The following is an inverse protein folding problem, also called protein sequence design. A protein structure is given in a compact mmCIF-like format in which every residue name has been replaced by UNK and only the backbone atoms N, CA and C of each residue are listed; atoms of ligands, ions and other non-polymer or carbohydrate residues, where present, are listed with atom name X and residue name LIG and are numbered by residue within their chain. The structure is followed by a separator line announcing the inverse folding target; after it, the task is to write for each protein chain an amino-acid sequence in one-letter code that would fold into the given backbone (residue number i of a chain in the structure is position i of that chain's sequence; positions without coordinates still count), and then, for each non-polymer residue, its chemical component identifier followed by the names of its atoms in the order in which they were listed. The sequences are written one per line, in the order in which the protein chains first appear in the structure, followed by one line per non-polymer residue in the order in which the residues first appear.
data_IF_302700343681
#
_entry.id   IF_302700343681
#
_cell.length_a   1.000
_cell.length_b   1.000
_cell.length_c   1.000
_cell.angle_alpha   90.00
_cell.angle_beta   90.00
_cell.angle_gamma   90.00
#
_symmetry.space_group_name_H-M   'P 1'
#
loop_
_entity.id
_entity.type
_entity.pdbx_description
1 polymer ?
#
# COMPACT_ATOMS: atom_id res chain seq x y z
N UNK A 1 -22.85 -5.26 -2.32
CA UNK A 1 -21.83 -4.34 -3.14
C UNK A 1 -20.21 -4.16 -2.25
N UNK A 2 -19.28 -5.17 -2.59
CA UNK A 2 -17.82 -5.11 -1.17
C UNK A 2 -16.51 -4.57 -2.61
N UNK A 3 -16.65 -4.06 -4.32
CA UNK A 3 -16.10 -3.47 -4.89
C UNK A 3 -15.76 -2.31 -4.11
N UNK A 4 -16.47 -1.24 -3.76
CA UNK A 4 -16.40 -0.14 -3.70
C UNK A 4 -15.40 0.26 -2.00
N UNK A 5 -15.65 -0.45 -1.38
CA UNK A 5 -14.78 -0.90 -0.79
C UNK A 5 -12.70 -0.55 -0.62
N UNK A 6 -12.85 -2.37 -1.08
CA UNK A 6 -11.34 -2.28 -1.43
C UNK A 6 -10.34 -0.98 -2.54
N UNK A 7 -11.07 0.15 -3.50
CA UNK A 7 -10.72 1.06 -4.01
C UNK A 7 -10.57 2.38 -2.63
N UNK A 8 -11.27 2.24 -1.74
CA UNK A 8 -10.94 3.60 -0.69
C UNK A 8 -9.54 3.34 0.59
N UNK A 9 -9.34 1.99 0.62
CA UNK A 9 -8.18 0.88 1.23
C UNK A 9 -7.35 1.53 0.59
N UNK A 10 -6.66 1.15 -0.90
CA UNK A 10 -5.87 1.32 -1.73
C UNK A 10 -5.84 2.91 -2.06
N UNK A 11 -6.33 4.07 -2.14
CA UNK A 11 -6.71 5.14 -2.04
C UNK A 11 -5.45 5.66 -1.14
N UNK A 12 -5.89 5.06 0.33
CA UNK A 12 -5.46 5.79 1.80
C UNK A 12 -4.41 5.71 2.03
N UNK A 13 -3.80 4.00 1.57
CA UNK A 13 -2.24 3.29 1.75
C UNK A 13 -2.17 3.39 3.30
N UNK A 14 -3.09 2.90 3.82
CA UNK A 14 -3.53 2.61 5.23
C UNK A 14 -3.60 1.03 5.81
N UNK A 15 -2.78 1.15 6.48
CA UNK A 15 -2.40 -0.47 6.42
C UNK A 15 -3.87 -0.88 7.42
N UNK A 16 -3.96 -0.57 8.77
CA UNK A 16 -4.97 -0.16 9.69
C UNK A 16 -6.08 -0.10 9.40
N UNK A 17 -6.75 0.18 8.25
CA UNK A 17 -7.58 0.32 7.38
C UNK A 17 -7.95 -1.31 6.50
N UNK A 18 -6.69 -1.42 5.96
CA UNK A 18 -6.83 -3.12 5.60
C UNK A 18 -6.70 -4.15 6.09
N UNK A 19 -6.86 -4.09 7.51
CA UNK A 19 -7.33 -5.10 8.48
C UNK A 19 -8.45 -4.91 8.53
N UNK A 20 -9.70 -4.37 8.12
CA UNK A 20 -11.02 -4.08 8.34
C UNK A 20 -11.29 -5.48 6.85
N UNK A 21 -10.11 -5.84 5.57
CA UNK A 21 -10.11 -6.33 4.62
C UNK A 21 -11.07 -7.87 4.84
N UNK A 22 -11.43 -8.92 4.05
CA UNK A 22 -11.60 -9.95 3.96
C UNK A 22 -9.76 -10.63 4.01
N UNK A 23 -10.00 -11.97 4.76
CA UNK A 23 -8.75 -12.36 4.40
C UNK A 23 -7.54 -12.56 3.42
N UNK A 24 -8.37 -13.08 1.99
CA UNK A 24 -8.00 -12.71 0.92
C UNK A 24 -7.16 -11.43 -0.05
N UNK A 25 -8.04 -10.35 0.36
CA UNK A 25 -8.08 -9.55 -0.27
C UNK A 25 -6.49 -8.89 0.64
N UNK A 26 -6.81 -8.99 2.44
CA UNK A 26 -5.74 -8.78 3.68
C UNK A 26 -3.97 -9.53 2.66
N UNK A 27 -4.35 -10.19 2.38
CA UNK A 27 -2.93 -11.12 1.91
C UNK A 27 -2.08 -10.53 0.92
N UNK A 28 -3.24 -10.05 -0.20
CA UNK A 28 -2.68 -9.29 -1.41
C UNK A 28 -2.55 -7.69 -1.47
N UNK A 29 -3.03 -6.89 -0.58
CA UNK A 29 -2.54 -5.91 0.86
C UNK A 29 -1.31 -5.78 0.91
N UNK A 30 -1.26 -6.94 1.86
CA UNK A 30 -0.17 -6.94 2.74
C UNK A 30 1.22 -7.40 1.50
N UNK A 31 1.18 -8.13 0.57
CA UNK A 31 2.31 -8.12 -0.38
C UNK A 31 2.67 -7.44 -1.29
N UNK A 32 1.71 -6.48 -1.99
CA UNK A 32 2.01 -5.36 -2.25
C UNK A 32 2.24 -4.13 -1.05
N UNK A 33 1.95 -3.87 -0.40
CA UNK A 33 2.72 -3.15 0.35
C UNK A 33 3.81 -3.14 1.21
N UNK A 34 4.34 -4.33 1.07
CA UNK A 34 5.57 -4.74 1.86
C UNK A 34 6.96 -4.55 0.50
N UNK A 35 6.16 -5.32 -0.55
CA UNK A 35 6.81 -4.91 -2.22
C UNK A 35 6.99 -3.28 -2.17
N UNK A 36 5.81 -2.90 -2.18
CA UNK A 36 5.71 -1.50 -2.36
C UNK A 36 7.15 -0.94 -1.61
N UNK A 37 6.95 -0.78 -0.09
CA UNK A 37 8.19 -0.27 1.25
C UNK A 37 9.52 -0.49 0.78
N UNK A 38 9.94 -1.95 0.49
CA UNK A 38 11.12 -2.56 -0.27
C UNK A 38 11.93 -1.80 -1.21
N UNK A 39 10.75 -1.51 -2.37
CA UNK A 39 11.09 -0.65 -3.62
C UNK A 39 11.44 0.40 -3.44
N UNK A 40 10.75 1.48 -2.53
CA UNK A 40 10.86 2.72 -1.87
C UNK A 40 12.31 2.96 -1.28
N UNK A 41 11.93 1.47 0.14
CA UNK A 41 14.06 1.69 0.64
C UNK A 41 15.00 1.89 -0.22
N UNK A 42 14.86 0.72 -1.33
CA UNK A 42 15.75 0.76 -2.38
C UNK A 42 16.30 2.28 -3.05
N UNK A 43 15.26 2.42 -3.73
CA UNK A 43 15.56 3.60 -4.20
C UNK A 43 15.75 5.03 -3.28
N UNK A 44 15.12 4.98 -2.31
CA UNK A 44 16.06 6.23 -1.05
C UNK A 44 17.11 5.94 -1.10
N UNK A 45 17.56 4.50 -0.59
CA UNK A 45 19.19 4.11 -0.23
C UNK A 45 20.02 4.62 -1.78
N UNK A 46 19.31 4.34 -3.02
CA UNK A 46 20.37 4.25 -4.26
C UNK A 46 19.86 5.73 -5.13
N UNK A 47 19.03 6.39 -5.15
CA UNK A 47 18.61 7.60 -5.10
C UNK A 47 17.92 9.05 -4.01
N UNK A 48 18.42 8.80 -3.09
CA UNK A 48 18.03 9.72 -2.06
C UNK A 48 16.66 10.08 -2.13
N UNK A 49 15.42 9.41 -3.12
CA UNK A 49 14.35 9.82 -3.25
C UNK A 49 13.01 8.72 -2.72
N UNK A 50 12.31 9.65 -1.74
CA UNK A 50 11.41 8.66 -1.39
C UNK A 50 10.10 8.83 -2.30
N UNK A 51 9.82 7.43 -2.56
CA UNK A 51 8.44 7.72 -3.48
C UNK A 51 7.43 7.04 -2.94
N UNK A 52 7.84 6.78 -1.27
CA UNK A 52 6.38 6.27 -0.75
C UNK A 52 5.44 7.55 -0.60
N UNK A 53 6.35 8.84 -0.30
CA UNK A 53 5.53 10.28 -0.50
C UNK A 53 4.42 10.65 -1.65
N UNK A 54 4.79 9.94 -2.68
CA UNK A 54 4.00 10.09 -3.77
C UNK A 54 2.78 9.47 -4.17
N UNK A 55 3.19 7.99 -3.14
CA UNK A 55 1.80 7.01 -3.33
C UNK A 55 0.76 6.89 -2.25
N UNK A 56 1.17 8.27 -1.31
CA UNK A 56 -0.18 8.28 -0.36
C UNK A 56 -0.52 9.60 -0.82
N UNK A 57 -0.57 10.42 -1.95
CA UNK A 57 -0.54 11.57 -2.63
C UNK A 57 -1.29 11.33 -4.03
N UNK A 58 -1.31 9.81 -4.55
CA UNK A 58 -2.31 9.68 -5.57
C UNK A 58 -3.78 8.90 -4.99
#
# INVERSE_FOLDING_TARGET
SQCGCCILYIRRWDLQAAEQLPQSLRVFYAAVYNTTNQISYTVLRRHGHDITSHMRRA
#
